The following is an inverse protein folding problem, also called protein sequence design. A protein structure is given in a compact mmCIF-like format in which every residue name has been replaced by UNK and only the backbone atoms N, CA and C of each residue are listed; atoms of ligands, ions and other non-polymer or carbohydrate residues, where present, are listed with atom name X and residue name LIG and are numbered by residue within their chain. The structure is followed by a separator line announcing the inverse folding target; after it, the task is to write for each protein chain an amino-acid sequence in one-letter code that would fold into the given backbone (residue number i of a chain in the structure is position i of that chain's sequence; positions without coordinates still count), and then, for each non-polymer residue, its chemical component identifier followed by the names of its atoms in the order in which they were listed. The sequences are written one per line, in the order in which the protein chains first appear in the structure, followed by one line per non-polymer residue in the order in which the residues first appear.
data_IF_147466318606
#
_entry.id   IF_147466318606
#
_cell.length_a   1.000
_cell.length_b   1.000
_cell.length_c   1.000
_cell.angle_alpha   90.00
_cell.angle_beta   90.00
_cell.angle_gamma   90.00
#
_symmetry.space_group_name_H-M   'P 1'
#
loop_
_entity.id
_entity.type
_entity.pdbx_description
1 polymer ?
#
# COMPACT_ATOMS: atom_id res chain seq x y z
N UNK A 1 50.66 22.81 21.87
CA UNK A 1 50.45 22.26 20.62
C UNK A 1 48.79 22.02 20.02
N UNK A 2 48.54 22.58 19.43
CA UNK A 2 47.19 22.81 18.48
C UNK A 2 47.19 21.47 17.86
N UNK A 3 46.35 20.20 18.22
CA UNK A 3 45.68 19.22 17.27
C UNK A 3 45.29 19.39 15.88
N UNK A 4 45.85 20.03 15.00
CA UNK A 4 45.26 19.82 14.18
C UNK A 4 44.20 18.31 13.77
N UNK A 5 42.58 18.70 14.21
CA UNK A 5 41.88 17.13 13.59
C UNK A 5 41.70 17.95 12.49
N UNK A 6 42.17 17.14 11.63
CA UNK A 6 41.83 17.17 10.03
C UNK A 6 40.65 16.77 10.10
N UNK A 7 39.31 17.15 10.00
CA UNK A 7 37.85 16.90 9.76
C UNK A 7 38.04 16.10 7.94
N UNK A 8 38.28 15.17 7.70
CA UNK A 8 38.17 14.40 6.83
C UNK A 8 36.45 14.49 6.42
N UNK A 9 35.60 15.21 5.95
CA UNK A 9 34.28 14.44 5.27
C UNK A 9 34.03 13.44 4.63
N UNK A 10 33.72 12.66 4.94
CA UNK A 10 33.43 11.51 4.65
C UNK A 10 32.45 11.03 3.67
N UNK A 11 32.41 11.34 2.48
CA UNK A 11 31.22 11.73 1.27
C UNK A 11 30.30 10.40 1.95
N UNK A 12 28.95 10.21 1.15
CA UNK A 12 28.12 8.81 0.97
C UNK A 12 28.68 8.68 -0.12
N UNK A 13 29.24 9.05 -1.49
CA UNK A 13 29.82 8.42 -2.24
C UNK A 13 30.80 7.40 -1.97
N UNK A 14 31.95 7.71 -1.68
CA UNK A 14 33.06 7.26 -0.88
C UNK A 14 32.55 5.97 -0.06
N UNK A 15 31.61 6.11 0.95
CA UNK A 15 31.22 4.88 1.77
C UNK A 15 30.26 4.04 0.84
N UNK A 16 29.95 4.48 0.06
CA UNK A 16 29.20 3.52 -0.80
C UNK A 16 30.11 2.35 -1.84
N UNK A 17 31.11 3.09 -2.16
CA UNK A 17 32.53 2.45 -3.04
C UNK A 17 33.05 1.76 -2.24
N UNK A 18 33.42 2.12 -1.02
CA UNK A 18 34.18 1.26 -0.01
C UNK A 18 33.43 0.00 0.54
N UNK A 19 31.98 0.20 1.21
CA UNK A 19 31.43 -1.35 1.66
C UNK A 19 30.99 -2.04 -0.03
N UNK A 20 30.67 -1.64 -1.33
CA UNK A 20 31.00 -2.15 -2.23
C UNK A 20 31.83 -3.72 -2.36
N UNK A 21 32.81 -3.10 -1.78
CA UNK A 21 34.33 -3.95 -1.90
C UNK A 21 34.81 -4.38 -1.06
N UNK A 22 34.14 -4.37 -0.09
CA UNK A 22 33.97 -4.80 1.73
C UNK A 22 33.87 -6.04 1.80
N UNK A 23 34.13 -7.14 2.34
CA UNK A 23 33.21 -8.46 2.51
C UNK A 23 33.60 -8.78 3.59
N UNK A 24 34.40 -8.20 4.71
CA UNK A 24 34.48 -8.46 6.27
C UNK A 24 33.49 -7.74 7.24
N UNK A 25 32.56 -7.30 6.81
CA UNK A 25 31.68 -6.50 7.77
C UNK A 25 30.39 -7.07 7.82
N UNK A 26 30.07 -7.68 9.04
CA UNK A 26 28.62 -8.01 8.85
C UNK A 26 27.35 -7.14 8.53
N UNK A 27 26.68 -7.73 8.17
CA UNK A 27 25.40 -6.77 7.62
C UNK A 27 24.73 -5.82 8.57
N UNK A 28 24.93 -5.80 10.31
CA UNK A 28 24.71 -4.86 10.83
C UNK A 28 25.58 -3.48 10.76
N UNK A 29 26.64 -4.38 10.49
CA UNK A 29 27.71 -3.20 10.44
C UNK A 29 27.58 -2.27 9.29
N UNK A 30 27.50 -2.89 8.68
CA UNK A 30 27.42 -2.38 6.73
C UNK A 30 26.20 -1.57 6.91
N UNK A 31 25.06 -2.08 7.61
CA UNK A 31 23.98 -1.04 7.77
C UNK A 31 24.08 0.04 8.36
N UNK A 32 25.01 -0.10 9.45
CA UNK A 32 24.87 1.13 10.35
C UNK A 32 25.68 2.20 9.75
N UNK A 33 26.85 1.66 8.70
CA UNK A 33 27.82 2.69 8.35
C UNK A 33 27.35 3.37 7.31
N UNK A 34 26.17 3.09 6.39
CA UNK A 34 24.95 3.12 5.98
C UNK A 34 24.35 4.50 5.95
N UNK A 35 23.47 4.17 7.22
CA UNK A 35 22.80 5.04 7.98
C UNK A 35 23.54 6.44 8.00
N UNK A 36 24.57 6.02 9.15
CA UNK A 36 25.47 6.66 10.08
C UNK A 36 26.05 7.97 8.47
N UNK A 37 26.26 7.37 7.47
CA UNK A 37 26.92 8.44 6.50
C UNK A 37 25.67 8.70 5.12
N UNK A 38 24.79 8.42 5.20
CA UNK A 38 23.47 8.48 4.61
C UNK A 38 23.72 7.85 3.27
N UNK A 39 24.54 6.69 2.96
CA UNK A 39 24.77 5.81 1.82
C UNK A 39 23.72 5.38 1.82
N UNK A 40 22.83 5.44 0.33
CA UNK A 40 21.56 4.52 0.19
C UNK A 40 22.30 2.62 0.13
N UNK A 41 21.14 2.17 -0.15
CA UNK A 41 21.05 0.45 -0.26
C UNK A 41 21.83 0.69 -1.40
N UNK A 42 22.68 -0.70 -1.66
CA UNK A 42 23.18 -1.16 -2.83
C UNK A 42 22.59 -1.35 -3.96
N UNK A 43 21.60 -1.58 -3.78
CA UNK A 43 20.65 -1.93 -5.00
C UNK A 43 19.42 -1.31 -4.53
N UNK A 44 18.63 -0.30 -5.56
CA UNK A 44 17.25 -0.17 -5.33
C UNK A 44 15.78 -1.16 -5.38
N UNK A 45 16.91 -2.02 -6.34
CA UNK A 45 15.73 -3.74 -6.67
C UNK A 45 16.74 -4.77 -5.97
N UNK A 46 17.45 -4.34 -5.43
CA UNK A 46 17.84 -5.51 -4.33
C UNK A 46 16.72 -5.71 -3.64
N UNK A 47 16.01 -7.31 -3.26
CA UNK A 47 15.43 -7.88 -2.79
C UNK A 47 16.12 -7.93 -0.97
N UNK A 48 15.28 -7.09 -0.47
CA UNK A 48 15.54 -6.31 0.90
C UNK A 48 15.21 -8.19 1.47
N UNK A 49 16.44 -7.88 2.80
CA UNK A 49 16.60 -9.11 3.61
C UNK A 49 15.35 -9.73 4.89
N UNK A 50 14.75 -10.65 4.15
CA UNK A 50 14.08 -11.20 4.55
C UNK A 50 13.72 -11.46 7.07
N UNK A 51 13.45 -10.52 7.15
CA UNK A 51 13.02 -10.32 8.79
C UNK A 51 13.69 -12.03 9.43
N UNK A 52 12.77 -13.02 8.59
CA UNK A 52 13.04 -14.46 9.13
C UNK A 52 14.53 -14.89 8.85
N UNK A 53 15.01 -14.37 8.00
CA UNK A 53 16.60 -15.17 7.20
C UNK A 53 16.15 -16.47 6.64
N UNK A 54 16.43 -17.21 7.10
CA UNK A 54 16.43 -18.95 6.70
C UNK A 54 15.58 -19.69 7.51
N UNK A 55 14.52 -19.24 8.73
CA UNK A 55 13.63 -19.94 9.07
C UNK A 55 12.32 -19.77 8.78
N UNK A 56 11.76 -20.83 8.21
CA UNK A 56 10.66 -20.71 7.40
C UNK A 56 9.46 -21.01 8.16
N UNK A 57 9.47 -21.88 9.29
CA UNK A 57 8.24 -21.19 10.26
C UNK A 57 7.82 -20.04 10.50
N UNK A 58 9.16 -19.12 11.44
CA UNK A 58 9.51 -17.58 11.23
C UNK A 58 8.44 -16.55 9.93
N UNK A 59 8.92 -17.50 9.38
CA UNK A 59 8.97 -16.51 7.59
C UNK A 59 7.08 -16.68 7.16
N UNK A 60 6.77 -18.03 7.62
CA UNK A 60 5.03 -18.23 7.64
C UNK A 60 3.86 -17.95 8.62
N UNK A 61 4.91 -17.50 10.03
CA UNK A 61 4.33 -16.60 11.10
C UNK A 61 3.95 -14.38 10.80
N UNK A 62 5.10 -14.45 10.23
CA UNK A 62 5.46 -13.38 9.63
C UNK A 62 4.29 -12.99 8.72
N UNK A 63 4.04 -13.69 7.56
CA UNK A 63 3.06 -13.75 6.67
C UNK A 63 1.63 -13.88 7.52
N UNK A 64 0.98 -14.22 8.37
CA UNK A 64 0.09 -14.52 8.79
C UNK A 64 -0.26 -12.92 9.43
N UNK A 65 0.78 -12.74 10.17
CA UNK A 65 0.52 -10.52 10.96
C UNK A 65 0.99 -10.03 9.40
N UNK A 66 1.18 -9.94 8.57
CA UNK A 66 1.17 -8.93 7.49
C UNK A 66 -0.09 -9.04 7.05
N UNK A 67 -0.49 -10.47 6.62
CA UNK A 67 -2.49 -10.80 5.83
C UNK A 67 -3.07 -10.28 7.08
N UNK A 68 -3.13 -10.43 8.91
CA UNK A 68 -3.96 -9.58 9.19
C UNK A 68 -3.91 -8.04 9.73
N UNK A 69 -2.98 -7.81 9.42
CA UNK A 69 -2.30 -6.52 9.39
C UNK A 69 -3.41 -5.37 8.53
N UNK A 70 -3.04 -6.14 7.23
CA UNK A 70 -3.52 -5.40 5.89
C UNK A 70 -5.12 -5.62 5.72
N UNK A 71 -5.51 -6.90 6.40
CA UNK A 71 -7.11 -6.85 6.55
C UNK A 71 -7.77 -5.70 7.64
N UNK A 72 -7.09 -5.53 8.65
CA UNK A 72 -7.23 -4.73 9.68
C UNK A 72 -7.78 -3.06 8.80
N UNK A 73 -5.92 -2.83 8.43
CA UNK A 73 -5.87 -1.71 7.59
C UNK A 73 -7.07 -1.29 6.89
N UNK A 74 -7.50 -2.12 5.59
CA UNK A 74 -8.72 -2.20 4.83
C UNK A 74 -9.99 -2.00 5.60
N UNK A 75 -10.18 -3.01 6.24
CA UNK A 75 -10.90 -2.36 7.34
C UNK A 75 -11.62 -0.91 8.22
N UNK A 76 -10.30 -0.02 8.01
CA UNK A 76 -10.35 1.10 8.85
C UNK A 76 -10.47 1.85 7.84
N UNK A 77 -9.75 1.78 6.69
CA UNK A 77 -9.54 2.97 5.55
C UNK A 77 -11.59 2.72 5.02
N UNK A 78 -12.32 1.18 4.61
CA UNK A 78 -13.79 0.86 4.44
C UNK A 78 -14.14 1.77 5.28
N UNK A 79 -14.16 2.28 5.97
CA UNK A 79 -15.27 3.54 7.28
C UNK A 79 -15.07 4.82 6.73
N UNK A 80 -13.90 5.12 6.26
CA UNK A 80 -14.05 6.40 5.38
C UNK A 80 -14.50 6.58 3.57
N UNK A 81 -14.83 5.41 3.58
CA UNK A 81 -15.97 6.12 2.09
C UNK A 81 -17.57 6.44 2.50
N UNK A 82 -17.80 6.51 3.98
CA UNK A 82 -19.22 6.99 3.87
C UNK A 82 -19.71 8.81 3.55
N UNK A 83 -18.59 8.89 2.04
CA UNK A 83 -19.72 10.14 1.50
C UNK A 83 -20.79 9.97 1.13
N UNK A 84 -21.74 10.74 1.13
CA UNK A 84 -23.50 11.21 0.96
C UNK A 84 -22.93 11.00 -0.55
N UNK A 85 -24.14 10.37 -1.34
CA UNK A 85 -24.58 10.33 -2.57
C UNK A 85 -24.75 11.46 -3.11
N UNK A 86 -24.93 11.29 -4.15
CA UNK A 86 -26.09 10.38 -5.36
C UNK A 86 -25.32 9.99 -6.63
N UNK A 87 -25.48 8.54 -6.36
CA UNK A 87 -26.30 8.02 -8.11
C UNK A 87 -26.49 8.47 -9.16
N UNK A 88 -25.54 8.93 -9.70
CA UNK A 88 -26.00 8.74 -11.75
C UNK A 88 -24.81 7.81 -12.36
N UNK A 89 -25.36 6.98 -12.97
CA UNK A 89 -24.38 6.48 -14.05
C UNK A 89 -23.83 5.16 -13.98
N UNK A 90 -24.88 4.13 -14.02
CA UNK A 90 -24.32 2.94 -14.78
C UNK A 90 -24.92 1.61 -15.00
N UNK A 91 -26.46 1.42 -15.28
CA UNK A 91 -27.02 0.18 -15.97
C UNK A 91 -27.85 0.88 -17.13
N UNK A 92 -27.53 1.25 -18.13
CA UNK A 92 -28.15 0.61 -19.50
C UNK A 92 -28.24 -0.52 -19.64
N UNK A 93 -28.95 -1.58 -19.63
CA UNK A 93 -28.83 -3.14 -20.47
C UNK A 93 -29.44 -3.64 -19.25
N UNK A 94 -29.96 -4.16 -19.48
CA UNK A 94 -31.21 -5.40 -18.90
C UNK A 94 -32.66 -4.96 -18.71
N UNK A 95 -33.19 -4.48 -19.61
CA UNK A 95 -34.52 -3.95 -19.84
C UNK A 95 -35.30 -5.70 -19.54
N UNK A 96 -36.10 -6.08 -18.87
CA UNK A 96 -37.31 -6.72 -18.62
C UNK A 96 -36.99 -8.34 -19.04
N UNK A 97 -37.43 -8.61 -17.25
CA UNK A 97 -38.53 -9.76 -17.26
C UNK A 97 -39.75 -9.25 -16.68
N UNK A 98 -40.87 -9.07 -17.68
CA UNK A 98 -42.19 -8.47 -17.06
C UNK A 98 -42.82 -9.49 -15.91
N UNK A 99 -43.36 -8.48 -15.04
CA UNK A 99 -44.74 -8.32 -14.72
C UNK A 99 -45.20 -7.26 -15.20
N UNK A 100 -44.85 -6.59 -16.28
CA UNK A 100 -45.65 -5.36 -16.84
C UNK A 100 -46.99 -5.80 -17.95
N UNK A 101 -47.96 -6.55 -16.96
CA UNK A 101 -49.33 -6.09 -17.43
C UNK A 101 -50.39 -4.70 -17.05
N UNK A 102 -49.49 -3.82 -16.31
CA UNK A 102 -50.35 -2.61 -15.55
C UNK A 102 -49.98 -1.34 -16.38
N UNK A 103 -49.19 -1.26 -16.93
CA UNK A 103 -48.46 -0.17 -17.34
C UNK A 103 -49.93 0.73 -18.13
N UNK A 104 -50.57 0.68 -19.07
CA UNK A 104 -51.68 1.73 -19.08
C UNK A 104 -53.03 1.59 -18.60
N UNK A 105 -53.19 0.72 -17.76
CA UNK A 105 -53.61 1.08 -16.33
C UNK A 105 -54.03 1.67 -15.40
N UNK A 106 -52.26 1.74 -15.21
CA UNK A 106 -51.98 2.81 -14.09
C UNK A 106 -52.13 4.06 -14.68
N UNK A 107 -51.78 4.40 -15.68
CA UNK A 107 -51.93 5.93 -17.02
C UNK A 107 -53.92 6.20 -16.96
N UNK A 108 -54.33 5.10 -16.92
CA UNK A 108 -56.12 5.34 -16.64
C UNK A 108 -56.51 5.88 -15.65
N UNK A 109 -55.94 5.01 -14.47
CA UNK A 109 -56.38 5.38 -12.86
C UNK A 109 -55.90 6.63 -12.53
N UNK A 110 -54.70 6.81 -12.98
CA UNK A 110 -54.08 8.17 -12.87
C UNK A 110 -54.75 9.00 -13.47
N UNK A 111 -55.52 9.29 -14.87
CA UNK A 111 -55.94 9.99 -15.61
C UNK A 111 -57.57 10.12 -15.10
N UNK A 112 -58.14 9.19 -14.40
CA UNK A 112 -59.30 9.40 -14.08
C UNK A 112 -59.57 10.16 -12.33
N UNK A 113 -58.30 9.92 -11.40
CA UNK A 113 -58.41 10.32 -10.25
C UNK A 113 -57.62 11.75 -10.52
N UNK A 114 -57.19 12.34 -11.53
CA UNK A 114 -57.08 13.66 -11.82
C UNK A 114 -58.10 14.58 -12.09
N UNK A 115 -58.98 13.90 -12.64
CA UNK A 115 -59.85 14.54 -13.32
C UNK A 115 -61.47 14.96 -12.26
N UNK A 116 -61.77 14.75 -11.54
CA UNK A 116 -62.92 14.98 -10.90
C UNK A 116 -63.06 13.67 -9.87
#
# INVERSE_FOLDING_TARGET
MERKAGSTTVTAKEVKAALEKTRTLTSTEEKALRMRHGAGAPSKTAPLPRAAGDNEELADELLVIEMQLMKAMRARTGQTKSGSKPQVAAARASEKTTSSGNAAKDKIVRALRKKK
#
